data_IF_235972224907
#
_entry.id   IF_235972224907
#
_cell.length_a   1.000
_cell.length_b   1.000
_cell.length_c   1.000
_cell.angle_alpha   90.00
_cell.angle_beta   90.00
_cell.angle_gamma   90.00
#
_symmetry.space_group_name_H-M   'P 1'
#
loop_
_entity.id
_entity.type
_entity.pdbx_description
1 polymer ?
#
# COMPACT_ATOMS: atom_id res chain seq x y z
N UNK A 1 -48.85 1.95 -13.63
CA UNK A 1 -48.16 0.67 -12.85
C UNK A 1 -46.70 0.83 -12.51
N UNK A 2 -46.27 0.29 -11.31
CA UNK A 2 -44.93 0.81 -10.74
C UNK A 2 -44.43 -0.33 -10.44
N UNK A 3 -43.69 -0.81 -12.13
CA UNK A 3 -42.40 -1.75 -11.88
C UNK A 3 -41.06 -0.89 -12.45
N UNK A 4 -40.26 -0.80 -11.40
CA UNK A 4 -38.51 -0.43 -11.42
C UNK A 4 -37.76 0.04 -10.51
N UNK A 5 -38.57 -0.78 -9.24
CA UNK A 5 -37.39 0.03 -7.49
C UNK A 5 -37.24 -0.64 -6.83
N UNK A 6 -37.42 -2.35 -7.05
CA UNK A 6 -36.80 -3.77 -6.42
C UNK A 6 -35.47 -4.06 -7.00
N UNK A 7 -34.41 -4.15 -7.77
CA UNK A 7 -33.27 -4.51 -7.80
C UNK A 7 -32.43 -3.31 -7.81
N UNK A 8 -31.68 -2.67 -6.83
CA UNK A 8 -30.46 -2.25 -7.08
C UNK A 8 -29.81 -3.73 -6.33
N UNK A 9 -29.66 -4.67 -7.10
CA UNK A 9 -28.74 -5.74 -6.68
C UNK A 9 -27.27 -5.99 -6.04
N UNK A 10 -27.05 -4.92 -5.46
CA UNK A 10 -26.14 -5.40 -4.34
C UNK A 10 -26.26 -6.20 -3.55
N UNK A 11 -26.37 -7.43 -2.77
CA UNK A 11 -25.68 -7.75 -1.82
C UNK A 11 -24.95 -7.63 -1.20
N UNK A 12 -24.50 -6.68 -0.39
CA UNK A 12 -23.34 -6.32 0.14
C UNK A 12 -22.77 -7.41 1.34
N UNK A 13 -23.54 -7.89 2.09
CA UNK A 13 -23.61 -8.89 2.82
C UNK A 13 -22.90 -10.31 2.39
N UNK A 14 -23.31 -10.84 1.19
CA UNK A 14 -22.81 -11.42 0.42
C UNK A 14 -21.36 -11.55 0.32
N UNK A 15 -21.30 -10.27 -0.34
CA UNK A 15 -20.44 -9.54 -1.11
C UNK A 15 -18.82 -9.66 0.27
N UNK A 16 -19.40 -8.92 1.25
CA UNK A 16 -18.18 -8.91 2.21
C UNK A 16 -17.97 -10.48 2.45
N UNK A 17 -19.25 -11.18 3.05
CA UNK A 17 -18.97 -12.88 2.99
C UNK A 17 -17.43 -13.24 1.60
N UNK A 18 -17.89 -13.42 0.76
CA UNK A 18 -17.28 -13.93 -0.44
C UNK A 18 -15.99 -13.09 -0.20
N UNK A 19 -15.83 -11.85 0.14
CA UNK A 19 -14.15 -11.28 0.17
C UNK A 19 -13.44 -11.40 1.43
N UNK A 20 -14.19 -12.07 2.21
CA UNK A 20 -13.90 -12.66 3.64
C UNK A 20 -13.17 -13.83 3.40
N UNK A 21 -13.62 -14.68 2.63
CA UNK A 21 -12.93 -16.03 2.07
C UNK A 21 -11.81 -16.00 1.58
N UNK A 22 -11.39 -14.55 0.66
CA UNK A 22 -10.06 -14.50 0.45
C UNK A 22 -9.07 -13.81 1.19
N UNK A 23 -9.37 -13.42 2.60
CA UNK A 23 -8.35 -13.20 3.37
C UNK A 23 -6.83 -13.59 3.47
N UNK A 24 -6.83 -14.29 3.07
CA UNK A 24 -5.26 -14.93 3.20
C UNK A 24 -4.86 -15.19 1.34
N UNK A 25 -5.56 -15.22 0.50
CA UNK A 25 -5.30 -14.95 -0.94
C UNK A 25 -4.83 -13.51 -1.60
N UNK A 26 -3.87 -13.13 -0.76
CA UNK A 26 -3.29 -11.97 -1.62
C UNK A 26 -3.65 -11.60 -2.67
N UNK A 27 -2.89 -12.32 -3.94
CA UNK A 27 -3.33 -12.30 -5.48
C UNK A 27 -5.22 -12.02 -5.91
N UNK A 28 -6.37 -12.65 -4.90
CA UNK A 28 -7.23 -12.65 -5.32
C UNK A 28 -7.83 -11.71 -4.65
N UNK A 29 -7.07 -10.82 -3.63
CA UNK A 29 -7.80 -9.64 -2.74
C UNK A 29 -6.86 -8.63 -3.77
N UNK A 30 -5.85 -8.57 -4.42
CA UNK A 30 -5.41 -7.45 -5.57
C UNK A 30 -6.52 -7.19 -6.18
N UNK A 31 -6.86 -8.37 -7.28
CA UNK A 31 -7.66 -8.45 -8.03
C UNK A 31 -9.27 -8.17 -7.62
N UNK A 32 -9.74 -8.04 -6.85
CA UNK A 32 -11.02 -7.56 -6.42
C UNK A 32 -10.78 -6.05 -5.81
N UNK A 33 -9.58 -5.76 -5.64
CA UNK A 33 -9.73 -3.92 -5.32
C UNK A 33 -9.84 -3.58 -6.89
N UNK A 34 -9.67 -3.93 -8.06
CA UNK A 34 -10.00 -3.28 -9.11
C UNK A 34 -11.34 -3.81 -9.84
N UNK A 35 -12.22 -4.31 -9.38
CA UNK A 35 -13.18 -4.73 -9.96
C UNK A 35 -14.56 -3.40 -10.02
N UNK A 36 -14.73 -3.29 -8.35
CA UNK A 36 -15.80 -2.20 -8.54
C UNK A 36 -15.06 -1.16 -7.19
N UNK A 37 -15.94 -0.11 -6.88
CA UNK A 37 -15.87 0.45 -5.92
C UNK A 37 -16.04 -0.09 -3.98
N UNK A 38 -17.23 -1.07 -4.13
CA UNK A 38 -17.33 -1.92 -3.42
C UNK A 38 -16.58 -2.96 -3.22
N UNK A 39 -15.81 -3.79 -3.85
CA UNK A 39 -15.00 -4.79 -3.67
C UNK A 39 -13.95 -3.80 -3.26
N UNK A 40 -13.52 -2.87 -3.67
CA UNK A 40 -12.25 -1.92 -3.40
C UNK A 40 -12.15 -1.74 -2.05
N UNK A 41 -13.59 -1.18 -1.38
CA UNK A 41 -13.72 -0.95 -0.08
C UNK A 41 -13.64 -2.03 1.09
N UNK A 42 -13.69 -3.04 0.65
CA UNK A 42 -13.62 -4.56 1.47
C UNK A 42 -12.40 -5.18 0.66
N UNK A 43 -12.02 -5.12 0.24
CA UNK A 43 -10.26 -5.72 -0.09
C UNK A 43 -9.90 -5.20 0.62
N UNK A 44 -9.23 -3.66 0.68
CA UNK A 44 -8.13 -3.22 1.23
C UNK A 44 -7.96 -3.04 2.71
N UNK A 45 -8.99 -3.19 3.38
CA UNK A 45 -9.26 -3.46 5.10
C UNK A 45 -8.21 -4.74 5.09
N UNK A 46 -8.68 -6.19 4.32
CA UNK A 46 -7.93 -7.16 4.15
C UNK A 46 -6.73 -7.17 3.49
N UNK A 47 -6.25 -6.40 3.06
CA UNK A 47 -4.93 -6.89 2.24
C UNK A 47 -3.97 -5.74 3.12
N UNK A 48 -4.42 -4.62 4.11
CA UNK A 48 -3.82 -4.00 5.10
C UNK A 48 -3.82 -4.30 6.48
N UNK A 49 -4.14 -5.68 6.74
CA UNK A 49 -4.45 -6.38 8.30
C UNK A 49 -2.98 -6.65 8.97
N UNK A 50 -1.82 -6.90 7.76
CA UNK A 50 -0.62 -7.76 8.31
C UNK A 50 0.52 -7.12 6.73
N UNK A 51 0.35 -5.84 6.53
CA UNK A 51 1.17 -5.44 5.43
C UNK A 51 2.75 -5.49 5.62
N UNK A 52 3.35 -5.88 6.34
CA UNK A 52 4.46 -6.26 6.56
C UNK A 52 5.06 -7.81 6.85
N UNK A 53 4.26 -9.09 6.65
CA UNK A 53 3.81 -10.57 6.51
C UNK A 53 3.77 -10.63 5.00
N UNK A 54 3.60 -10.34 4.54
CA UNK A 54 3.29 -10.64 2.55
C UNK A 54 4.82 -10.56 2.07
N UNK A 55 5.31 -11.59 1.68
CA UNK A 55 6.72 -11.47 1.44
C UNK A 55 7.07 -11.11 -0.37
N UNK A 56 5.38 -10.50 -0.29
CA UNK A 56 5.69 -9.75 -2.06
C UNK A 56 7.07 -8.55 -1.61
N UNK A 57 7.97 -8.84 -2.04
CA UNK A 57 8.88 -7.37 -2.47
C UNK A 57 8.74 -6.13 -2.75
N UNK A 58 6.69 -5.50 -2.23
CA UNK A 58 6.53 -4.59 -2.67
C UNK A 58 6.46 -3.33 -1.12
N UNK A 59 7.65 -3.38 -0.97
CA UNK A 59 8.25 -2.22 0.10
C UNK A 59 7.33 -1.15 -0.12
N UNK A 60 6.91 -0.98 -0.59
CA UNK A 60 5.70 0.33 -1.10
C UNK A 60 4.68 0.87 -0.22
N UNK A 61 4.34 -0.21 0.61
CA UNK A 61 3.37 -0.23 2.25
C UNK A 61 4.64 0.82 3.23
N UNK A 62 5.43 0.56 2.88
CA UNK A 62 6.81 2.28 3.88
C UNK A 62 6.15 3.09 3.08
N UNK A 63 6.16 3.01 1.83
CA UNK A 63 6.04 4.80 0.99
C UNK A 63 4.63 5.10 1.54
N UNK A 64 3.31 4.32 1.48
CA UNK A 64 2.23 4.99 2.00
C UNK A 64 2.16 5.22 3.80
N UNK A 65 3.32 4.48 4.04
CA UNK A 65 2.83 5.01 5.92
C UNK A 65 3.84 6.24 5.69
N UNK A 66 4.89 6.52 5.39
CA UNK A 66 5.96 7.93 5.19
C UNK A 66 4.58 8.96 4.98
N UNK A 67 3.97 8.70 3.90
CA UNK A 67 2.77 9.86 3.91
C UNK A 67 1.76 10.21 5.49
N UNK A 68 1.97 9.24 5.89
CA UNK A 68 1.11 9.51 7.20
C UNK A 68 2.05 10.52 7.76
N UNK A 69 2.88 10.72 7.64
CA UNK A 69 3.92 11.08 9.37
C UNK A 69 3.47 12.40 9.05
N UNK A 70 3.76 13.45 9.99
CA UNK A 70 3.15 14.95 10.13
C UNK A 70 4.97 15.48 9.54
N UNK A 71 4.45 16.90 9.18
CA UNK A 71 5.51 17.34 8.24
C UNK A 71 6.55 17.70 9.16
N UNK A 72 7.26 17.61 10.72
CA UNK A 72 8.41 17.78 10.80
C UNK A 72 9.01 16.97 10.78
N UNK A 73 8.47 15.07 10.66
CA UNK A 73 8.90 13.90 10.70
C UNK A 73 9.49 13.56 9.32
N UNK A 74 8.53 14.15 8.18
CA UNK A 74 8.89 14.26 6.62
C UNK A 74 9.92 15.03 6.59
N UNK A 75 10.53 16.30 7.22
CA UNK A 75 11.19 17.16 7.18
C UNK A 75 12.70 16.53 7.51
N UNK A 76 12.73 15.80 8.79
CA UNK A 76 13.74 14.76 9.06
C UNK A 76 14.36 14.25 8.65
N UNK A 77 13.05 13.21 8.48
CA UNK A 77 13.43 11.94 7.11
C UNK A 77 13.85 12.37 5.63
N UNK A 78 13.66 13.73 5.24
CA UNK A 78 13.94 14.17 4.40
C UNK A 78 15.58 14.71 4.27
N UNK A 79 16.07 14.80 5.35
CA UNK A 79 17.84 15.32 5.70
C UNK A 79 18.46 14.44 5.72
N UNK A 80 18.04 13.52 5.92
CA UNK A 80 18.62 12.19 5.84
C UNK A 80 18.28 10.97 4.75
N UNK A 81 17.44 11.41 3.64
CA UNK A 81 17.26 10.35 2.14
C UNK A 81 17.35 11.51 1.46
N UNK A 82 18.50 11.33 0.37
CA UNK A 82 18.94 12.66 -0.68
C UNK A 82 17.46 12.11 -1.78
N UNK A 83 16.89 11.49 -1.55
CA UNK A 83 15.82 11.35 -2.47
C UNK A 83 14.58 12.20 -2.40
N UNK A 84 15.35 13.41 -2.74
CA UNK A 84 14.86 15.09 -2.30
C UNK A 84 13.13 14.62 -2.93
N UNK A 85 12.67 14.23 -3.88
CA UNK A 85 11.32 14.97 -4.48
C UNK A 85 10.86 13.30 -5.21
N UNK A 86 11.14 11.89 -4.86
CA UNK A 86 10.46 10.57 -5.38
C UNK A 86 9.56 10.37 -5.02
N UNK A 87 9.34 10.16 -3.46
CA UNK A 87 8.71 9.62 -2.30
C UNK A 87 7.51 10.20 -1.96
N UNK A 88 7.14 11.41 -1.92
CA UNK A 88 6.50 12.64 -1.23
C UNK A 88 5.97 13.44 -2.30
N UNK A 89 5.38 12.50 -2.72
CA UNK A 89 4.40 13.15 -3.95
C UNK A 89 2.98 12.74 -3.05
N UNK A 90 2.69 14.11 -2.49
CA UNK A 90 1.14 14.26 -1.68
C UNK A 90 0.23 13.69 -2.46
N UNK A 91 0.22 12.47 -2.56
CA UNK A 91 -1.19 11.79 -2.94
C UNK A 91 -2.22 11.88 -2.44
N UNK A 92 -3.34 11.85 -2.82
CA UNK A 92 -4.70 12.20 -1.48
C UNK A 92 -4.73 10.68 -1.42
N UNK A 93 -4.27 10.34 -0.20
CA UNK A 93 -4.83 8.46 -0.16
C UNK A 93 -6.24 8.62 0.30
N UNK A 94 -7.00 7.83 -0.54
CA UNK A 94 -8.23 7.43 -0.74
C UNK A 94 -8.44 6.70 0.57
N UNK A 95 -7.59 6.01 1.15
CA UNK A 95 -8.04 5.06 2.62
C UNK A 95 -6.74 5.57 3.78
N UNK A 96 -7.74 6.01 4.99
CA UNK A 96 -6.37 6.01 6.48
C UNK A 96 -6.05 4.47 6.41
N UNK A 97 -5.17 4.10 5.29
CA UNK A 97 -4.18 3.22 5.67
C UNK A 97 -3.83 2.30 7.12
N UNK A 98 -2.89 3.32 7.98
CA UNK A 98 -2.96 2.81 9.46
C UNK A 98 -4.11 1.99 10.51
N UNK A 99 -5.07 2.93 10.14
CA UNK A 99 -6.64 2.22 10.99
C UNK A 99 -6.66 0.97 10.19
N UNK A 100 -6.10 0.12 9.05
CA UNK A 100 -6.42 -1.09 8.72
C UNK A 100 -5.72 -2.06 9.69
N UNK A 101 -4.20 -1.46 10.06
CA UNK A 101 -3.57 -2.43 10.80
C UNK A 101 -3.93 -3.09 11.60
N UNK A 102 -3.88 -4.67 11.64
CA UNK A 102 -4.17 -5.24 13.54
C UNK A 102 -3.30 -5.84 13.86
N UNK A 103 -2.23 -6.43 12.88
CA UNK A 103 -0.97 -7.14 13.10
C UNK A 103 0.45 -6.43 13.12
N UNK A 104 1.25 -6.09 14.16
CA UNK A 104 2.39 -5.22 14.08
C UNK A 104 3.25 -6.13 14.71
N UNK A 105 4.07 -6.82 13.56
CA UNK A 105 5.42 -7.66 14.04
C UNK A 105 6.68 -6.71 13.66
N UNK A 106 7.19 -6.52 15.18
CA UNK A 106 8.61 -4.96 14.43
C UNK A 106 9.91 -6.01 14.03
N UNK A 107 10.12 -7.40 13.97
CA UNK A 107 10.77 -7.47 13.54
C UNK A 107 10.83 -7.81 12.16
N UNK A 108 10.00 -8.03 11.36
CA UNK A 108 9.29 -7.49 9.78
C UNK A 108 9.32 -6.35 9.51
N UNK A 109 8.47 -5.52 10.71
CA UNK A 109 9.18 -4.00 9.89
C UNK A 109 10.17 -3.40 9.68
N UNK A 110 11.14 -4.03 10.67
CA UNK A 110 12.69 -3.55 10.42
C UNK A 110 13.19 -4.22 9.51
N UNK A 111 12.77 -5.76 8.97
CA UNK A 111 13.53 -6.06 7.66
C UNK A 111 13.01 -5.78 6.76
N UNK A 112 11.40 -5.48 6.48
CA UNK A 112 10.99 -4.39 5.35
C UNK A 112 11.48 -3.21 5.22
N UNK A 113 11.80 -2.41 6.35
CA UNK A 113 12.66 -0.96 6.10
C UNK A 113 13.82 -1.23 5.54
N UNK A 114 15.09 -2.24 5.99
CA UNK A 114 15.98 -2.71 6.06
C UNK A 114 16.28 -2.64 4.29
N UNK A 115 14.96 -3.28 3.92
CA UNK A 115 15.12 -4.20 2.36
C UNK A 115 14.87 -2.72 1.44
N UNK A 116 13.50 -1.82 1.64
CA UNK A 116 13.10 -0.99 1.09
C UNK A 116 14.67 0.20 1.07
N UNK A 117 15.18 0.47 2.47
CA UNK A 117 16.61 1.38 2.15
C UNK A 117 17.73 0.63 1.04
N UNK A 118 18.22 -0.76 0.97
CA UNK A 118 18.91 -1.31 0.14
C UNK A 118 18.19 -1.06 -0.84
N UNK A 119 16.89 -1.32 -1.49
CA UNK A 119 16.32 -0.72 -3.22
C UNK A 119 16.35 0.39 -3.39
N UNK A 120 16.56 1.54 -2.54
CA UNK A 120 16.87 3.08 -2.88
C UNK A 120 18.35 2.83 -2.84
N UNK A 121 19.52 2.40 -2.16
CA UNK A 121 20.88 2.62 -2.45
C UNK A 121 20.96 1.87 -3.66
N UNK A 122 20.32 0.70 -4.62
CA UNK A 122 20.57 0.16 -5.78
C UNK A 122 20.34 0.88 -6.85
N UNK A 123 19.04 1.26 -6.33
CA UNK A 123 18.48 2.51 -7.86
C UNK A 123 19.43 3.79 -8.04
N UNK A 124 19.92 4.03 -7.14
CA UNK A 124 20.71 5.25 -6.76
C UNK A 124 22.15 4.67 -7.53
N UNK A 125 22.86 4.20 -7.00
CA UNK A 125 24.30 3.39 -7.64
C UNK A 125 23.57 3.09 -9.25
N UNK A 126 22.45 2.42 -9.53
CA UNK A 126 22.75 2.37 -10.77
C UNK A 126 22.24 3.46 -11.84
N UNK A 127 22.02 4.81 -11.34
CA UNK A 127 21.49 6.01 -11.77
C UNK A 127 22.98 6.76 -11.59
N UNK A 128 23.21 6.53 -10.70
CA UNK A 128 25.11 6.88 -10.64
C UNK A 128 25.87 6.23 -11.90
N UNK A 129 25.73 5.13 -12.34
CA UNK A 129 26.74 4.53 -12.97
C UNK A 129 26.15 5.03 -14.51
N UNK A 130 24.80 5.55 -14.89
CA UNK A 130 24.63 5.55 -15.96
C UNK A 130 25.06 7.32 -16.93
N UNK A 131 25.67 7.93 -15.55
CA UNK A 131 26.23 9.27 -15.79
C UNK A 131 27.88 9.09 -15.78
N UNK A 132 28.18 8.03 -16.16
CA UNK A 132 29.88 7.94 -16.62
C UNK A 132 29.62 6.70 -17.93
N UNK A 133 28.51 6.82 -18.53
CA UNK A 133 28.80 6.20 -20.21
C UNK A 133 28.68 7.98 -21.21
N UNK A 134 28.98 8.71 -20.78
CA UNK A 134 29.05 10.32 -21.29
C UNK A 134 30.20 10.93 -21.50
N UNK A 135 31.25 10.30 -20.35
CA UNK A 135 32.84 10.47 -20.21
C UNK A 135 33.51 9.63 -21.20
#
# INVERSE_FOLDING_TARGET
MACSKIFSGDLPELTEEIIQYFRKDFSTLYSCILVNRLWCRLAIPLLWEDPFSIPTQNYRCIETYLCFLNEDSKAKFNEYIIIDNLLLSNSTLLFNYPNFIKYLDTSKICQSIKYWVDTLVDIYNNDCNDYRLWL
#
